data_IF_909054778401
#
_entry.id   IF_909054778401
#
_cell.length_a   1.000
_cell.length_b   1.000
_cell.length_c   1.000
_cell.angle_alpha   90.00
_cell.angle_beta   90.00
_cell.angle_gamma   90.00
#
_symmetry.space_group_name_H-M   'P 1'
#
loop_
_entity.id
_entity.type
_entity.pdbx_description
1 polymer ?
#
# COMPACT_ATOMS: atom_id res chain seq x y z
N UNK A 1 -1.64 27.61 -19.07
CA UNK A 1 -0.78 26.30 -18.90
C UNK A 1 0.23 25.97 -19.92
N UNK A 2 1.53 26.31 -19.40
CA UNK A 2 2.61 26.22 -20.44
C UNK A 2 2.71 24.53 -20.38
N UNK A 3 3.15 24.64 -21.63
CA UNK A 3 4.39 22.99 -21.97
C UNK A 3 4.89 22.41 -21.52
N UNK A 4 5.78 23.90 -20.23
CA UNK A 4 6.69 22.86 -19.45
C UNK A 4 5.82 22.33 -17.63
N UNK A 5 4.93 23.38 -17.80
CA UNK A 5 4.10 22.43 -16.72
C UNK A 5 3.36 21.13 -16.87
N UNK A 6 3.01 21.04 -18.14
CA UNK A 6 2.47 19.71 -18.46
C UNK A 6 3.64 18.72 -18.70
N UNK A 7 4.33 18.96 -18.99
CA UNK A 7 5.80 18.40 -18.87
C UNK A 7 6.24 17.73 -17.50
N UNK A 8 6.15 18.92 -16.46
CA UNK A 8 6.85 18.49 -15.40
C UNK A 8 5.72 17.73 -14.86
N UNK A 9 4.57 17.93 -15.10
CA UNK A 9 3.18 16.78 -13.93
C UNK A 9 3.68 15.56 -15.19
N UNK A 10 4.12 15.45 -16.52
CA UNK A 10 4.03 14.03 -16.68
C UNK A 10 5.01 13.07 -16.17
N UNK A 11 6.30 14.09 -16.29
CA UNK A 11 7.29 13.47 -15.36
C UNK A 11 7.04 12.50 -13.66
N UNK A 12 6.53 13.95 -12.80
CA UNK A 12 6.77 13.57 -12.01
C UNK A 12 5.33 12.60 -11.82
N UNK A 13 4.27 12.42 -12.66
CA UNK A 13 3.34 10.59 -12.37
C UNK A 13 3.74 9.56 -12.83
N UNK A 14 5.14 9.96 -14.13
CA UNK A 14 6.08 9.03 -14.34
C UNK A 14 6.99 8.24 -12.95
N UNK A 15 7.64 9.27 -12.26
CA UNK A 15 8.38 8.93 -11.05
C UNK A 15 7.28 8.76 -10.08
N UNK A 16 5.98 9.20 -9.84
CA UNK A 16 5.28 8.33 -8.67
C UNK A 16 5.00 6.54 -9.27
N UNK A 17 4.74 6.82 -10.28
CA UNK A 17 4.39 5.54 -10.80
C UNK A 17 5.51 4.62 -10.65
N UNK A 18 6.61 4.86 -11.12
CA UNK A 18 8.22 3.83 -10.67
C UNK A 18 8.40 3.67 -9.61
N UNK A 19 8.42 4.18 -8.40
CA UNK A 19 8.45 4.46 -6.89
C UNK A 19 7.47 3.88 -6.61
N UNK A 20 6.32 3.34 -6.96
CA UNK A 20 5.40 2.82 -6.27
C UNK A 20 5.14 1.89 -5.86
N UNK A 21 5.23 0.84 -6.68
CA UNK A 21 5.91 -0.81 -6.48
C UNK A 21 6.43 -0.81 -4.90
N UNK A 22 7.30 -0.22 -5.10
CA UNK A 22 8.77 -0.07 -3.70
C UNK A 22 7.94 0.11 -2.57
N UNK A 23 7.39 1.56 -2.66
CA UNK A 23 6.37 1.89 -1.59
C UNK A 23 5.76 1.01 -0.80
N UNK A 24 5.29 0.84 -2.06
CA UNK A 24 3.12 -0.17 -1.54
C UNK A 24 3.99 -1.20 -0.64
N UNK A 25 4.97 -2.14 -1.57
CA UNK A 25 5.33 -3.25 -1.04
C UNK A 25 5.82 -2.81 0.33
N UNK A 26 6.66 -1.96 0.86
CA UNK A 26 7.23 -1.36 1.94
C UNK A 26 6.14 -1.09 3.00
N UNK A 27 5.12 -0.44 2.43
CA UNK A 27 3.85 -0.36 3.46
C UNK A 27 3.29 -1.21 3.70
N UNK A 28 2.97 -2.03 2.89
CA UNK A 28 2.48 -3.81 3.44
C UNK A 28 3.09 -4.03 4.07
N UNK A 29 4.22 -4.37 4.39
CA UNK A 29 5.13 -4.84 5.46
C UNK A 29 5.43 -4.22 6.67
N UNK A 30 4.79 -2.96 6.42
CA UNK A 30 4.98 -2.26 7.70
C UNK A 30 3.72 -2.25 8.45
N UNK A 31 2.41 -2.65 7.69
CA UNK A 31 1.19 -1.74 7.78
C UNK A 31 1.50 -3.72 8.68
N UNK A 32 1.31 -5.04 8.17
CA UNK A 32 1.37 -6.41 8.21
C UNK A 32 2.55 -6.39 9.87
N UNK A 33 3.47 -5.69 9.82
CA UNK A 33 4.25 -5.87 11.27
C UNK A 33 3.51 -5.25 12.33
N UNK A 34 2.83 -4.05 12.08
CA UNK A 34 1.91 -2.98 13.22
C UNK A 34 0.71 -4.16 13.21
N UNK A 35 -0.01 -4.96 12.17
CA UNK A 35 -0.73 -5.56 12.48
C UNK A 35 -0.63 -6.65 14.06
N UNK A 36 0.45 -7.54 12.97
CA UNK A 36 0.71 -8.93 14.16
C UNK A 36 1.28 -8.23 15.49
N UNK A 37 1.25 -7.04 15.75
CA UNK A 37 2.51 -6.28 17.18
C UNK A 37 0.80 -5.96 17.74
N UNK A 38 -0.14 -5.49 17.12
CA UNK A 38 -1.03 -4.83 17.61
C UNK A 38 -2.16 -6.80 18.12
N UNK A 39 -2.00 -7.62 17.30
CA UNK A 39 -2.65 -8.75 17.82
C UNK A 39 -2.39 -9.20 19.15
N UNK A 40 -0.55 -9.41 18.82
CA UNK A 40 0.59 -9.77 20.14
C UNK A 40 -0.22 -8.93 21.34
N UNK A 41 -0.53 -7.77 21.16
CA UNK A 41 -0.74 -7.02 22.41
C UNK A 41 -1.98 -7.50 22.75
N UNK A 42 -2.83 -7.47 22.54
CA UNK A 42 -4.68 -7.44 22.62
C UNK A 42 -4.59 -9.14 23.52
N UNK A 43 -3.77 -10.21 22.64
CA UNK A 43 -3.68 -11.33 23.30
C UNK A 43 -3.03 -11.01 25.06
N UNK A 44 -1.97 -10.22 24.77
CA UNK A 44 -1.45 -9.97 25.82
C UNK A 44 -2.28 -9.10 27.36
N UNK A 45 -2.64 -8.38 26.59
CA UNK A 45 -3.71 -6.99 27.98
C UNK A 45 -5.25 -7.26 26.90
N UNK A 46 -6.30 -8.47 26.97
CA UNK A 46 -7.28 -8.27 26.42
C UNK A 46 -8.02 -7.07 26.44
N UNK A 47 -8.59 -6.26 26.02
CA UNK A 47 -9.73 -5.14 26.25
C UNK A 47 -10.08 -4.53 25.14
N UNK A 48 -10.71 -3.33 25.28
CA UNK A 48 -11.49 -2.70 24.23
C UNK A 48 -10.42 -1.75 23.56
N UNK A 49 -9.44 -1.20 24.26
CA UNK A 49 -8.26 -0.18 23.84
C UNK A 49 -7.77 -1.11 22.38
N UNK A 50 -6.84 -2.16 23.03
CA UNK A 50 -6.33 -3.49 22.33
C UNK A 50 -6.90 -3.61 21.08
N UNK A 51 -8.19 -3.83 21.33
CA UNK A 51 -8.82 -4.39 20.24
C UNK A 51 -8.99 -3.41 19.28
N UNK A 52 -9.26 -2.33 19.76
CA UNK A 52 -9.66 -0.94 18.73
C UNK A 52 -8.41 -0.60 17.62
N UNK A 53 -7.28 -1.19 18.43
CA UNK A 53 -5.89 -0.86 17.97
C UNK A 53 -5.69 -1.72 16.71
N UNK A 54 -5.82 -3.57 17.50
CA UNK A 54 -5.78 -4.10 16.27
C UNK A 54 -6.57 -4.42 15.77
N UNK A 55 -8.20 -4.26 15.23
CA UNK A 55 -8.51 -3.67 14.23
C UNK A 55 -8.41 -2.65 13.15
N UNK A 56 -8.07 -1.62 14.16
CA UNK A 56 -7.30 -0.34 13.31
C UNK A 56 -6.18 -0.85 11.83
N UNK A 57 -5.19 -1.61 13.19
CA UNK A 57 -4.23 -2.23 12.45
C UNK A 57 -4.67 -2.98 11.40
N UNK A 58 -5.24 -3.86 11.36
CA UNK A 58 -5.95 -5.01 10.39
C UNK A 58 -6.32 -4.20 9.33
N UNK A 59 -7.17 -3.01 9.86
CA UNK A 59 -8.01 -2.25 8.14
C UNK A 59 -6.99 -1.61 7.68
N UNK A 60 -5.93 -1.07 7.95
CA UNK A 60 -4.57 -0.43 7.18
C UNK A 60 -4.02 -1.58 6.80
N UNK A 61 -3.52 -3.11 7.16
CA UNK A 61 -2.91 -3.75 6.32
C UNK A 61 -3.85 -4.56 4.95
N UNK A 62 -5.00 -4.80 5.73
CA UNK A 62 -6.33 -4.98 4.45
C UNK A 62 -5.86 -4.08 3.17
N UNK A 63 -6.18 -2.67 3.61
CA UNK A 63 -6.11 -1.38 2.10
C UNK A 63 -4.42 -1.32 2.17
N UNK A 64 -3.27 -2.01 2.28
CA UNK A 64 -2.17 -2.19 1.63
C UNK A 64 -1.76 -3.45 0.91
N UNK A 65 -2.55 -4.08 1.50
CA UNK A 65 -2.53 -6.06 0.42
C UNK A 65 -3.60 -5.55 -0.77
N UNK A 66 -4.64 -4.74 -0.60
CA UNK A 66 -5.51 -4.24 -2.03
C UNK A 66 -4.58 -3.44 -3.07
N UNK A 67 -3.60 -2.36 -1.93
CA UNK A 67 -2.94 -1.61 -2.99
C UNK A 67 -1.76 -3.05 -4.09
N UNK A 68 -1.11 -3.52 -2.86
CA UNK A 68 -0.47 -3.97 -3.75
C UNK A 68 -0.90 -5.41 -4.77
N UNK A 69 -2.34 -5.49 -4.42
CA UNK A 69 -2.54 -6.43 -5.51
C UNK A 69 -2.88 -5.70 -6.85
N UNK A 70 -3.50 -4.52 -6.59
CA UNK A 70 -3.93 -4.14 -8.01
C UNK A 70 -2.30 -3.44 -8.52
N UNK A 71 -1.91 -2.87 -7.79
CA UNK A 71 0.01 -2.42 -8.52
C UNK A 71 0.25 -4.16 -9.11
N UNK A 72 0.28 -5.48 -8.74
CA UNK A 72 0.56 -6.44 -10.10
C UNK A 72 -0.58 -6.47 -11.20
N UNK A 73 -1.46 -6.37 -10.53
CA UNK A 73 -2.54 -6.65 -11.79
C UNK A 73 -2.35 -5.61 -13.07
N UNK A 74 -2.08 -4.14 -12.65
CA UNK A 74 -1.12 -3.26 -13.53
C UNK A 74 -0.07 -3.78 -14.63
N UNK A 75 1.18 -4.44 -13.27
CA UNK A 75 2.21 -4.68 -13.97
C UNK A 75 1.69 -6.08 -15.08
N UNK A 76 1.19 -6.61 -14.79
CA UNK A 76 0.64 -8.11 -15.63
C UNK A 76 -0.14 -7.51 -16.77
N UNK A 77 -0.91 -6.30 -16.93
CA UNK A 77 -2.10 -6.19 -17.48
C UNK A 77 -0.81 -5.04 -19.08
N UNK A 78 0.01 -4.57 -18.45
CA UNK A 78 1.32 -3.67 -18.93
C UNK A 78 1.90 -4.49 -19.75
N UNK A 79 2.25 -5.78 -19.27
CA UNK A 79 3.11 -7.11 -19.95
C UNK A 79 2.69 -8.13 -20.54
N UNK A 80 1.53 -8.41 -20.73
CA UNK A 80 0.29 -9.35 -21.53
C UNK A 80 0.80 -8.73 -22.77
N UNK A 81 1.27 -9.99 -23.70
CA UNK A 81 1.23 -9.90 -25.16
C UNK A 81 0.08 -9.32 -25.46
N UNK A 82 -0.24 -8.28 -26.22
CA UNK A 82 -1.54 -7.98 -26.74
C UNK A 82 -1.69 -9.30 -28.27
N UNK A 83 -2.94 -9.44 -28.67
CA UNK A 83 -3.24 -10.53 -29.57
C UNK A 83 -4.31 -9.89 -30.43
#
# INVERSE_FOLDING_TARGET
MTADEVTDAILQQMRESAQTVKEVALAWREAHGRARLAYEQWCMSPGEATYTQYRAAQDQADSAQDALHWHHLREAAATSPQR
#
